data_IF_079279952845
#
_entry.id   IF_079279952845
#
_cell.length_a   1.000
_cell.length_b   1.000
_cell.length_c   1.000
_cell.angle_alpha   90.00
_cell.angle_beta   90.00
_cell.angle_gamma   90.00
#
_symmetry.space_group_name_H-M   'P 1'
#
loop_
_entity.id
_entity.type
_entity.pdbx_description
1 polymer ?
#
# COMPACT_ATOMS: atom_id res chain seq x y z
N UNK A 1 4.29 2.32 -11.06
CA UNK A 1 3.35 3.35 -10.46
C UNK A 1 4.23 4.34 -10.11
N UNK A 2 3.45 5.47 -10.43
CA UNK A 2 4.63 6.59 -10.26
C UNK A 2 4.55 7.45 -9.14
N UNK A 3 5.23 7.90 -8.77
CA UNK A 3 5.34 8.75 -6.92
C UNK A 3 4.16 9.22 -6.71
N UNK A 4 3.85 10.37 -8.07
CA UNK A 4 2.59 11.42 -8.00
C UNK A 4 1.89 10.88 -7.78
N UNK A 5 1.03 9.39 -8.35
CA UNK A 5 -0.24 8.76 -8.44
C UNK A 5 -0.24 8.12 -7.28
N UNK A 6 0.66 7.85 -6.54
CA UNK A 6 1.04 6.91 -4.54
C UNK A 6 0.44 8.18 -3.87
N UNK A 7 0.89 9.75 -4.19
CA UNK A 7 0.44 10.49 -3.38
C UNK A 7 -0.88 10.71 -3.15
N UNK A 8 -1.80 11.16 -4.93
CA UNK A 8 -2.85 11.63 -4.96
C UNK A 8 -4.03 10.13 -4.83
N UNK A 9 -3.81 9.21 -4.73
CA UNK A 9 -4.26 8.20 -4.89
C UNK A 9 -4.60 7.46 -3.71
N UNK A 10 -3.32 7.39 -3.13
CA UNK A 10 -3.39 6.09 -1.73
C UNK A 10 -3.25 6.90 -0.89
N UNK A 11 -2.21 7.89 -0.43
CA UNK A 11 -1.95 8.45 0.97
C UNK A 11 -3.19 9.21 1.35
N UNK A 12 -3.97 9.54 0.56
CA UNK A 12 -5.42 10.34 1.42
C UNK A 12 -6.14 9.19 2.40
N UNK A 13 -5.89 7.86 1.81
CA UNK A 13 -6.61 6.88 2.40
C UNK A 13 -6.30 5.88 3.24
N UNK A 14 -5.00 6.20 3.75
CA UNK A 14 -4.54 5.37 4.58
C UNK A 14 -4.71 6.43 5.64
N UNK A 15 -4.54 5.78 7.02
CA UNK A 15 -4.61 6.22 8.47
C UNK A 15 -2.78 6.70 8.86
N UNK A 16 -3.18 8.01 9.32
CA UNK A 16 -1.60 8.78 9.63
C UNK A 16 -2.02 9.19 10.92
N UNK A 17 -0.78 8.66 11.63
CA UNK A 17 -0.61 8.87 13.37
C UNK A 17 -0.73 10.11 13.53
N UNK A 18 -1.10 11.20 14.69
CA UNK A 18 -1.17 12.28 15.23
C UNK A 18 0.36 12.86 15.59
N UNK A 19 1.10 11.79 15.85
CA UNK A 19 2.27 12.03 16.32
C UNK A 19 3.24 11.52 15.32
N UNK A 20 4.20 13.08 15.08
CA UNK A 20 5.06 13.26 14.15
C UNK A 20 5.22 13.92 12.80
N UNK A 21 5.32 14.57 12.38
CA UNK A 21 5.00 14.72 11.16
C UNK A 21 6.27 14.20 9.96
N UNK A 22 5.39 13.24 9.70
CA UNK A 22 6.06 12.21 8.19
C UNK A 22 5.01 13.23 6.81
N UNK A 23 6.18 12.97 6.04
CA UNK A 23 5.51 13.63 4.96
C UNK A 23 5.02 12.83 4.22
N UNK A 24 4.14 13.15 2.88
CA UNK A 24 3.55 12.40 2.30
C UNK A 24 4.48 11.18 1.22
N UNK A 25 5.93 12.06 0.67
CA UNK A 25 6.91 11.42 0.20
C UNK A 25 7.70 10.29 1.35
N UNK A 26 7.52 10.40 2.47
CA UNK A 26 7.80 9.37 3.10
C UNK A 26 6.65 8.09 3.18
N UNK A 27 5.70 8.17 3.35
CA UNK A 27 4.42 7.23 2.95
C UNK A 27 4.41 6.53 1.75
N UNK A 28 4.64 7.86 0.85
CA UNK A 28 4.89 7.03 -0.68
C UNK A 28 6.13 5.95 -0.77
N UNK A 29 7.16 6.47 0.00
CA UNK A 29 8.64 5.38 -0.09
C UNK A 29 7.97 4.36 0.43
N UNK A 30 7.38 3.86 2.04
CA UNK A 30 6.99 3.17 2.47
C UNK A 30 5.96 2.03 1.46
N UNK A 31 4.66 2.35 0.99
CA UNK A 31 3.73 1.98 0.18
C UNK A 31 4.99 1.55 -1.10
N UNK A 32 5.45 1.92 -1.84
CA UNK A 32 6.48 1.34 -3.26
C UNK A 32 6.96 0.13 -2.28
N UNK A 33 7.86 -0.08 -1.39
CA UNK A 33 8.10 -1.19 -0.49
C UNK A 33 7.28 -2.26 -0.49
N UNK A 34 6.26 -1.79 0.17
CA UNK A 34 4.68 -2.71 -0.13
C UNK A 34 4.58 -3.14 -0.93
N UNK A 35 4.37 -2.33 -1.94
CA UNK A 35 3.86 -2.87 -3.54
C UNK A 35 4.81 -3.83 -3.97
N UNK A 36 6.15 -3.51 -3.73
CA UNK A 36 7.23 -4.36 -4.45
C UNK A 36 7.19 -5.74 -3.57
N UNK A 37 6.45 -5.64 -1.75
CA UNK A 37 6.76 -7.15 -1.16
C UNK A 37 5.79 -8.42 -1.69
N UNK A 38 4.53 -7.25 -2.51
CA UNK A 38 3.29 -8.14 -2.53
C UNK A 38 3.47 -8.42 -4.17
N UNK A 39 4.19 -7.72 -5.18
CA UNK A 39 4.32 -8.34 -6.45
C UNK A 39 5.02 -8.87 -6.33
N UNK A 40 6.66 -8.98 -5.86
CA UNK A 40 7.30 -10.21 -5.90
C UNK A 40 7.29 -11.32 -4.95
N UNK A 41 6.74 -11.41 -3.75
CA UNK A 41 6.55 -12.46 -2.92
C UNK A 41 8.13 -12.24 -1.87
N UNK A 42 8.81 -11.50 -2.01
CA UNK A 42 10.24 -11.48 -1.39
C UNK A 42 10.49 -11.01 -0.34
N UNK A 43 11.20 -11.83 0.46
CA UNK A 43 10.97 -11.77 2.43
C UNK A 43 10.80 -10.20 2.94
N UNK A 44 10.01 -10.08 3.89
CA UNK A 44 10.29 -8.68 4.87
C UNK A 44 11.69 -8.13 4.82
N UNK A 45 12.52 -9.08 5.32
CA UNK A 45 14.35 -8.68 5.86
C UNK A 45 14.92 -8.29 4.29
N UNK A 46 14.46 -9.00 3.26
CA UNK A 46 15.18 -8.64 1.59
C UNK A 46 14.51 -7.48 0.97
N UNK A 47 13.73 -6.87 1.98
CA UNK A 47 13.28 -5.77 1.21
C UNK A 47 14.56 -4.52 0.57
N UNK A 48 14.69 -3.94 -0.45
CA UNK A 48 15.52 -3.19 -0.69
C UNK A 48 15.55 -1.86 0.05
N UNK A 49 15.60 -1.48 1.22
CA UNK A 49 14.86 -0.34 1.60
C UNK A 49 15.94 0.87 1.51
N UNK A 50 17.44 0.20 1.42
CA UNK A 50 18.38 1.66 1.38
C UNK A 50 18.32 2.00 -0.35
N UNK A 51 17.45 1.37 -0.92
CA UNK A 51 17.17 2.09 -2.51
C UNK A 51 16.33 3.25 -2.48
N UNK A 52 15.71 3.30 -1.15
CA UNK A 52 14.35 4.26 -0.63
C UNK A 52 14.55 4.82 0.28
N UNK A 53 15.44 4.54 1.26
CA UNK A 53 15.45 5.56 2.67
C UNK A 53 16.96 5.65 2.86
N UNK A 54 17.44 6.64 3.11
CA UNK A 54 18.62 6.46 3.91
C UNK A 54 18.99 5.53 5.02
N UNK A 55 20.22 5.29 4.95
CA UNK A 55 20.80 4.13 6.26
C UNK A 55 20.07 4.66 7.60
N UNK A 56 19.83 3.98 8.45
CA UNK A 56 19.48 4.19 10.06
C UNK A 56 17.83 4.85 9.46
N UNK A 57 16.96 5.37 8.55
CA UNK A 57 16.24 6.00 8.81
C UNK A 57 15.03 5.59 9.43
N UNK A 58 14.89 3.61 8.43
CA UNK A 58 13.91 3.39 8.93
C UNK A 58 14.46 1.56 8.52
N UNK A 59 13.85 0.41 9.56
CA UNK A 59 14.09 -0.83 9.31
C UNK A 59 12.45 -1.49 8.29
N UNK A 60 12.81 -3.06 8.27
CA UNK A 60 11.77 -3.31 7.64
C UNK A 60 10.60 -3.98 8.38
N UNK A 61 10.94 -4.08 9.93
CA UNK A 61 10.11 -3.89 10.55
C UNK A 61 8.92 -2.93 10.72
N UNK A 62 9.49 -1.49 10.68
CA UNK A 62 8.66 -0.43 10.53
C UNK A 62 7.79 -0.87 9.11
N UNK A 63 8.37 -0.93 8.23
CA UNK A 63 7.38 -1.39 7.07
C UNK A 63 6.93 -2.48 7.16
N UNK A 64 6.56 -3.59 7.70
CA UNK A 64 6.06 -4.28 8.40
C UNK A 64 4.93 -4.00 9.44
N UNK A 65 5.41 -3.27 10.21
CA UNK A 65 4.33 -2.31 11.01
C UNK A 65 3.39 -1.38 10.64
N UNK A 66 3.73 -1.20 9.41
CA UNK A 66 2.38 -0.11 8.47
C UNK A 66 1.78 -1.25 8.00
N UNK A 67 1.95 -1.36 7.13
CA UNK A 67 1.46 -2.78 6.42
C UNK A 67 0.39 -3.45 7.30
N UNK A 68 0.97 -3.89 8.37
CA UNK A 68 -0.34 -4.76 9.43
C UNK A 68 -1.13 -3.66 9.75
N UNK A 69 -0.67 -2.37 10.26
CA UNK A 69 -1.92 -0.95 10.75
C UNK A 69 -2.69 -0.71 9.81
N UNK A 70 -2.40 -0.59 8.69
CA UNK A 70 -3.14 -0.31 7.37
C UNK A 70 -3.86 -1.74 7.01
N UNK A 71 -3.38 -2.68 6.88
CA UNK A 71 -4.46 -3.86 6.63
C UNK A 71 -5.17 -3.94 8.15
N UNK A 72 -5.39 -3.96 9.28
CA UNK A 72 -6.21 -4.04 10.95
C UNK A 72 -7.07 -2.89 10.20
N UNK A 73 -6.49 -1.57 10.15
CA UNK A 73 -7.55 -0.31 9.82
C UNK A 73 -8.59 -0.07 8.84
N UNK A 74 -8.17 -1.33 8.02
CA UNK A 74 -9.52 -0.82 6.61
C UNK A 74 -8.75 0.04 5.56
N UNK A 75 -7.59 0.58 6.02
CA UNK A 75 -7.22 1.78 5.15
C UNK A 75 -6.60 1.22 3.60
N UNK A 76 -6.14 -0.26 3.75
CA UNK A 76 -6.35 -0.62 2.17
C UNK A 76 -7.48 -0.78 1.64
N UNK A 77 -8.67 -1.26 2.45
CA UNK A 77 -9.88 -1.37 1.30
C UNK A 77 -10.52 -0.14 1.32
N UNK A 78 -10.20 0.96 1.85
CA UNK A 78 -10.86 1.98 1.39
C UNK A 78 -9.96 2.91 0.29
N UNK A 79 -8.52 2.23 -0.03
CA UNK A 79 -8.07 3.07 -1.33
C UNK A 79 -8.53 1.99 -2.47
N UNK A 80 -8.62 0.79 -2.31
CA UNK A 80 -9.27 -0.25 -2.94
C UNK A 80 -10.70 0.20 -3.67
N UNK A 81 -11.34 0.49 -3.28
CA UNK A 81 -13.10 0.81 -3.11
C UNK A 81 -12.75 2.18 -3.97
N UNK A 82 -11.83 2.76 -3.16
CA UNK A 82 -11.71 4.50 -4.37
C UNK A 82 -10.90 4.56 -5.80
N UNK A 83 -9.85 3.11 -6.23
CA UNK A 83 -9.26 3.06 -6.79
C UNK A 83 -10.44 2.38 -8.00
N UNK A 84 -11.29 1.50 -7.30
CA UNK A 84 -12.56 0.63 -8.13
C UNK A 84 -13.19 1.72 -8.71
N UNK A 85 -14.02 2.68 -7.73
CA UNK A 85 -15.02 3.52 -8.26
C UNK A 85 -14.25 4.35 -9.46
N UNK A 86 -13.07 4.70 -9.10
CA UNK A 86 -12.53 5.49 -10.43
C UNK A 86 -12.34 4.94 -12.17
N UNK A 87 -12.11 3.34 -12.05
CA UNK A 87 -12.16 2.43 -13.23
C UNK A 87 -12.92 1.85 -13.36
N UNK A 88 -14.58 1.90 -12.77
CA UNK A 88 -16.09 1.62 -12.98
C UNK A 88 -16.55 1.93 -14.16
N UNK A 89 -15.89 2.55 -15.13
CA UNK A 89 -16.37 2.73 -16.37
C UNK A 89 -16.16 1.63 -17.42
N UNK A 90 -14.86 0.40 -16.55
CA UNK A 90 -13.86 -0.38 -17.97
C UNK A 90 -14.32 -1.79 -17.18
N UNK A 91 -14.90 -1.67 -15.98
CA UNK A 91 -14.84 -3.30 -15.59
C UNK A 91 -16.08 -4.20 -15.10
N UNK A 92 -16.62 -4.97 -15.47
CA UNK A 92 -17.71 -5.65 -15.25
C UNK A 92 -17.92 -6.45 -14.25
N UNK A 93 -18.65 -6.39 -13.32
CA UNK A 93 -18.92 -6.46 -11.95
C UNK A 93 -18.89 -7.72 -11.25
N UNK A 94 -18.99 -9.02 -11.89
CA UNK A 94 -19.42 -10.13 -11.11
C UNK A 94 -18.18 -11.02 -10.54
N UNK A 95 -17.19 -10.27 -10.08
CA UNK A 95 -16.21 -10.70 -9.29
C UNK A 95 -15.90 -10.26 -7.71
N UNK A 96 -17.35 -9.37 -7.40
CA UNK A 96 -16.91 -8.61 -6.28
C UNK A 96 -17.77 -9.19 -4.81
N UNK A 97 -18.31 -9.99 -4.75
CA UNK A 97 -18.89 -10.91 -3.81
C UNK A 97 -17.84 -11.75 -3.36
N UNK A 98 -16.27 -11.10 -2.07
CA UNK A 98 -16.31 -12.59 -1.65
C UNK A 98 -15.19 -11.54 -0.60
N UNK A 99 -14.99 -12.45 1.42
CA UNK A 99 -14.66 -11.48 1.98
C UNK A 99 -13.14 -11.96 2.05
N UNK A 100 -12.46 -10.57 3.11
CA UNK A 100 -10.97 -11.40 3.66
C UNK A 100 -9.93 -10.64 2.97
N UNK A 101 -8.82 -9.83 3.96
CA UNK A 101 -7.66 -9.33 3.27
C UNK A 101 -6.39 -10.01 2.39
N UNK A 102 -6.72 -11.54 2.74
CA UNK A 102 -5.84 -12.74 1.50
C UNK A 102 -6.08 -12.24 0.14
N UNK A 103 -7.06 -11.57 -0.63
CA UNK A 103 -7.48 -11.73 -1.69
C UNK A 103 -7.45 -10.47 -2.06
N UNK A 104 -7.38 -9.37 -1.48
CA UNK A 104 -7.44 -7.71 -1.35
C UNK A 104 -5.70 -7.98 -1.84
N UNK A 105 -4.68 -8.82 -1.42
CA UNK A 105 -3.28 -9.14 -2.10
C UNK A 105 -2.86 -9.30 -3.27
N UNK A 106 -4.15 -10.60 -3.43
CA UNK A 106 -4.10 -11.16 -4.91
C UNK A 106 -4.43 -10.36 -5.90
N UNK A 107 -5.51 -9.21 -5.70
CA UNK A 107 -6.02 -8.45 -6.39
C UNK A 107 -5.40 -7.04 -6.49
N UNK A 108 -4.55 -6.48 -5.69
CA UNK A 108 -3.75 -5.76 -6.22
C UNK A 108 -2.88 -5.98 -7.16
N UNK A 109 -2.55 -7.41 -7.03
CA UNK A 109 -1.57 -7.42 -8.18
C UNK A 109 -1.85 -7.73 -9.56
N UNK A 110 -3.34 -7.50 -9.86
CA UNK A 110 -3.73 -7.82 -11.13
C UNK A 110 -3.95 -6.58 -11.75
N UNK A 111 -4.64 -5.45 -10.67
CA UNK A 111 -4.91 -4.21 -10.73
C UNK A 111 -4.40 -3.26 -10.73
N UNK A 112 -2.68 -3.49 -10.35
CA UNK A 112 -1.22 -2.33 -10.23
C UNK A 112 -0.46 -2.86 -10.96
#
# INVERSE_FOLDING_TARGET
MGESTIINWIIPFLSVGKRGFSSKYYFAKIIQLILKRLKTGVQWRELPIESYFEKGEISWQNVYYYFNKWSKDGSFQRIWLNLLSKKKRKLDMSCVQLSLPARLLTLLKECL
#
